data_IF_619041716126
#
_entry.id   IF_619041716126
#
_cell.length_a   1.000
_cell.length_b   1.000
_cell.length_c   1.000
_cell.angle_alpha   90.00
_cell.angle_beta   90.00
_cell.angle_gamma   90.00
#
_symmetry.space_group_name_H-M   'P 1'
#
loop_
_entity.id
_entity.type
_entity.pdbx_description
1 polymer ?
#
# COMPACT_ATOMS: atom_id res chain seq x y z
N UNK A 1 10.36 -4.79 -25.82
CA UNK A 1 10.06 -4.55 -25.84
C UNK A 1 9.93 -4.70 -25.37
N UNK A 2 9.62 -4.59 -25.27
CA UNK A 2 9.05 -4.22 -25.09
C UNK A 2 7.94 -3.92 -24.38
N UNK A 3 8.19 -3.91 -24.21
CA UNK A 3 7.89 -4.18 -23.73
C UNK A 3 7.64 -3.80 -22.74
N UNK A 4 7.95 -3.52 -23.05
CA UNK A 4 7.88 -3.16 -22.16
C UNK A 4 7.36 -2.46 -21.44
N UNK A 5 7.12 -2.59 -21.54
CA UNK A 5 6.92 -2.16 -20.99
C UNK A 5 5.98 -1.85 -20.07
N UNK A 6 5.83 -1.58 -19.88
CA UNK A 6 5.43 -1.69 -19.44
C UNK A 6 5.29 -2.12 -18.54
N UNK A 7 5.88 -2.35 -18.24
CA UNK A 7 6.14 -2.93 -17.41
C UNK A 7 6.45 -2.78 -15.94
N UNK A 8 6.11 -2.24 -16.04
CA UNK A 8 6.42 -1.01 -14.81
C UNK A 8 5.96 -2.25 -13.62
N UNK A 9 5.69 -2.28 -12.99
CA UNK A 9 5.12 -2.96 -12.36
C UNK A 9 5.18 -3.24 -11.63
N UNK A 10 5.81 -3.09 -11.06
CA UNK A 10 5.59 -3.57 -10.67
C UNK A 10 5.53 -3.93 -9.16
N UNK A 11 6.03 -3.43 -8.55
CA UNK A 11 6.13 -3.79 -6.92
C UNK A 11 4.77 -3.42 -6.07
N UNK A 12 4.35 -4.24 -5.38
CA UNK A 12 3.65 -3.99 -4.16
C UNK A 12 4.21 -4.41 -3.03
N UNK A 13 3.50 -3.02 -2.33
CA UNK A 13 4.17 -3.32 -1.01
C UNK A 13 2.86 -3.14 -0.04
N UNK A 14 2.94 -4.45 0.50
CA UNK A 14 1.49 -4.56 1.25
C UNK A 14 1.56 -4.51 2.89
N UNK A 15 1.42 -3.70 3.93
CA UNK A 15 1.27 -3.57 4.85
C UNK A 15 0.04 -3.77 5.70
N UNK A 16 0.28 -5.30 6.59
CA UNK A 16 -0.96 -5.61 7.34
C UNK A 16 -0.79 -4.82 8.85
N UNK A 17 -2.50 -4.54 9.31
CA UNK A 17 -2.30 -4.84 10.73
C UNK A 17 -1.43 -3.23 11.43
N UNK A 18 -1.51 -2.48 12.64
CA UNK A 18 -1.25 -1.03 12.57
C UNK A 18 0.13 -0.84 12.18
N UNK A 19 1.17 -1.70 12.29
CA UNK A 19 2.47 -1.73 12.46
C UNK A 19 2.72 -1.55 10.56
N UNK A 20 2.28 -2.23 10.18
CA UNK A 20 2.13 -2.59 8.79
C UNK A 20 1.90 -1.71 8.01
N UNK A 21 0.92 -0.54 8.20
CA UNK A 21 0.16 0.42 8.06
C UNK A 21 1.23 1.43 8.27
N UNK A 22 1.50 1.44 8.94
CA UNK A 22 2.29 2.43 9.61
C UNK A 22 3.76 2.33 8.58
N UNK A 23 4.25 1.46 8.59
CA UNK A 23 5.56 1.72 7.63
C UNK A 23 5.20 1.53 6.45
N UNK A 24 4.14 1.46 5.93
CA UNK A 24 3.51 1.87 4.60
C UNK A 24 3.12 3.45 4.27
N UNK A 25 2.53 4.30 5.77
CA UNK A 25 2.32 5.42 5.84
C UNK A 25 3.45 6.18 5.52
N UNK A 26 4.76 5.92 6.18
CA UNK A 26 6.04 6.42 5.80
C UNK A 26 6.75 5.91 4.61
N UNK A 27 6.36 5.04 3.39
CA UNK A 27 7.24 4.70 2.43
C UNK A 27 6.48 5.74 1.94
N UNK A 28 4.95 6.09 1.58
CA UNK A 28 4.25 6.49 0.86
C UNK A 28 4.55 8.52 1.01
N UNK A 29 5.00 8.39 2.25
CA UNK A 29 5.50 10.00 2.36
C UNK A 29 6.21 10.20 1.66
N UNK A 30 7.50 9.20 1.56
CA UNK A 30 8.80 8.93 0.87
C UNK A 30 8.61 9.03 -0.74
N UNK A 31 7.45 8.71 -0.97
CA UNK A 31 6.96 9.70 -2.42
C UNK A 31 8.11 8.69 -3.44
N UNK A 32 7.88 7.23 -2.97
CA UNK A 32 8.31 6.21 -3.64
C UNK A 32 7.72 5.79 -5.02
N UNK A 33 8.33 5.99 -6.45
CA UNK A 33 7.99 5.63 -7.45
C UNK A 33 7.63 4.47 -7.97
N UNK A 34 6.61 3.98 -9.01
CA UNK A 34 6.47 2.59 -9.07
C UNK A 34 6.63 1.38 -8.54
N UNK A 35 5.74 2.16 -7.11
CA UNK A 35 5.02 1.37 -6.32
C UNK A 35 3.90 1.55 -5.89
N UNK A 36 2.86 0.31 -5.66
CA UNK A 36 1.23 0.20 -5.38
C UNK A 36 1.37 -0.21 -3.77
N UNK A 37 0.95 0.65 -3.25
CA UNK A 37 0.90 0.62 -1.55
C UNK A 37 -0.88 0.28 -1.20
N UNK A 38 -1.05 -0.95 -0.86
CA UNK A 38 -2.19 -1.70 0.04
C UNK A 38 -2.16 -1.94 1.48
N UNK A 39 -3.02 -1.12 1.94
CA UNK A 39 -2.77 -1.19 3.92
C UNK A 39 -4.56 -2.02 3.72
N UNK A 40 -3.63 -3.15 4.65
CA UNK A 40 -4.87 -4.09 5.04
C UNK A 40 -5.00 -4.08 6.50
N UNK A 41 -6.42 -4.27 6.96
CA UNK A 41 -6.59 -4.53 8.53
C UNK A 41 -7.94 -4.54 8.97
N UNK A 42 -7.93 -5.16 9.98
CA UNK A 42 -9.47 -5.39 10.31
C UNK A 42 -9.88 -4.15 10.93
N UNK A 43 -9.50 -3.18 11.45
CA UNK A 43 -9.86 -1.74 11.90
C UNK A 43 -10.22 -0.71 10.96
N UNK A 44 -11.31 -0.30 10.61
CA UNK A 44 -11.99 0.46 9.62
C UNK A 44 -11.49 1.36 10.02
N UNK A 45 -11.22 1.99 11.08
CA UNK A 45 -10.59 3.64 11.84
C UNK A 45 -9.34 3.71 10.94
N UNK A 46 -8.26 2.91 11.33
CA UNK A 46 -6.89 2.70 11.25
C UNK A 46 -6.67 2.67 9.82
N UNK A 47 -7.74 1.87 8.49
CA UNK A 47 -7.69 1.97 7.46
C UNK A 47 -8.07 3.70 6.83
N UNK A 48 -8.77 4.38 7.68
CA UNK A 48 -9.09 5.41 6.92
C UNK A 48 -7.79 6.40 7.59
N UNK A 49 -7.13 6.51 8.56
CA UNK A 49 -6.16 7.07 8.78
C UNK A 49 -4.93 6.77 7.49
N UNK A 50 -5.09 5.94 6.86
CA UNK A 50 -3.93 5.17 5.90
C UNK A 50 -3.52 6.11 5.03
N UNK A 51 -2.65 6.10 4.17
CA UNK A 51 -2.14 6.86 2.96
C UNK A 51 -2.05 6.50 2.34
N UNK A 52 -2.37 5.21 2.36
CA UNK A 52 -1.95 3.80 0.86
C UNK A 52 -3.24 4.47 0.41
N UNK A 53 -3.40 4.15 -1.12
CA UNK A 53 -4.41 3.99 -2.08
C UNK A 53 -5.57 3.70 -2.28
N UNK A 54 -4.93 1.85 -1.99
CA UNK A 54 -5.56 1.23 -1.72
C UNK A 54 -5.82 0.47 -0.40
N UNK A 55 -6.81 0.39 0.26
CA UNK A 55 -7.24 -0.01 1.73
C UNK A 55 -8.13 -1.75 1.42
N UNK A 56 -7.60 -2.50 2.39
CA UNK A 56 -8.80 -3.65 2.10
C UNK A 56 -9.15 -4.04 3.95
N UNK A 57 -10.37 -3.79 4.15
CA UNK A 57 -10.69 -3.83 5.40
C UNK A 57 -10.83 -5.73 4.72
N UNK A 58 -9.92 -6.01 6.23
CA UNK A 58 -10.30 -8.04 6.39
C UNK A 58 -10.93 -8.02 7.64
N UNK A 59 -11.64 -9.80 7.95
CA UNK A 59 -12.08 -9.56 9.48
C UNK A 59 -13.48 -9.49 8.97
N UNK A 60 -13.93 -9.53 10.76
CA UNK A 60 -15.29 -9.07 10.32
C UNK A 60 -16.02 -7.75 11.50
#
# INVERSE_FOLDING_TARGET
>A
MENNNNNFAAIKVVGVGGAGTNAVNRMVDAQLQGVDFIAINTDSQALALSKAPTKIQIGD
#
